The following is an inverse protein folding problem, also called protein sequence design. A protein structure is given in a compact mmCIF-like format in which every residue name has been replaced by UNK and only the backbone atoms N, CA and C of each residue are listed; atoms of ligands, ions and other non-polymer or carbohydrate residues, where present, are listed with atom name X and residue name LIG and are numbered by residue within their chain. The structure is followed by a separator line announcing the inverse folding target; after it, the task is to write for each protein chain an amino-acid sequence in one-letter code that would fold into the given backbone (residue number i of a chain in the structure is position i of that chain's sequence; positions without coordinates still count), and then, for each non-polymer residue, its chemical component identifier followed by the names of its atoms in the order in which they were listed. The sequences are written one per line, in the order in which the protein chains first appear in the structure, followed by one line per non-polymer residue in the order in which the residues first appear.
data_IF_966074076409
#
_entry.id   IF_966074076409
#
_cell.length_a   1.000
_cell.length_b   1.000
_cell.length_c   1.000
_cell.angle_alpha   90.00
_cell.angle_beta   90.00
_cell.angle_gamma   90.00
#
_symmetry.space_group_name_H-M   'P 1'
#
loop_
_entity.id
_entity.type
_entity.pdbx_description
1 polymer ?
#
# COMPACT_ATOMS: atom_id res chain seq x y z
N UNK A 1 -0.26 -8.56 9.08
CA UNK A 1 -0.64 -8.44 7.44
C UNK A 1 0.79 -8.38 6.97
N UNK A 2 1.11 -9.38 5.96
CA UNK A 2 2.04 -9.55 4.87
C UNK A 2 2.74 -9.00 4.02
N UNK A 3 3.51 -8.22 4.08
CA UNK A 3 3.62 -6.63 3.25
C UNK A 3 4.91 -7.43 1.99
N UNK A 4 4.34 -7.74 0.94
CA UNK A 4 5.51 -8.36 0.02
C UNK A 4 5.70 -7.10 -1.63
N UNK A 5 6.61 -7.92 -1.92
CA UNK A 5 6.88 -6.88 -3.33
C UNK A 5 6.04 -7.03 -4.30
N UNK A 6 5.60 -5.67 -4.85
CA UNK A 6 4.95 -5.65 -5.93
C UNK A 6 3.38 -4.94 -5.18
N UNK A 7 3.01 -5.23 -3.87
CA UNK A 7 1.59 -4.63 -3.06
C UNK A 7 1.57 -3.27 -2.97
N UNK A 8 0.21 -2.88 -3.32
CA UNK A 8 -0.35 -1.60 -3.36
C UNK A 8 -0.23 -0.91 -1.80
N UNK A 9 0.41 -0.14 -1.36
CA UNK A 9 0.10 0.20 0.28
C UNK A 9 -0.22 1.85 0.06
N UNK A 10 -0.43 2.27 1.26
CA UNK A 10 -1.04 3.63 1.70
C UNK A 10 0.25 3.97 3.04
N UNK A 11 0.79 5.02 2.95
CA UNK A 11 1.83 5.04 3.64
C UNK A 11 1.10 6.60 4.37
N UNK A 12 0.78 6.86 6.02
CA UNK A 12 0.15 7.91 6.50
C UNK A 12 1.44 8.74 7.27
N UNK A 13 1.21 9.52 7.01
CA UNK A 13 2.67 10.01 7.38
C UNK A 13 2.32 11.06 9.17
N UNK A 14 3.39 10.57 9.89
CA UNK A 14 2.63 10.73 11.48
C UNK A 14 2.83 12.38 11.95
N UNK A 15 3.41 13.18 11.22
CA UNK A 15 3.76 14.36 11.29
C UNK A 15 3.72 15.15 9.97
N UNK A 16 2.44 15.10 9.05
CA UNK A 16 2.32 15.91 7.96
C UNK A 16 2.78 17.49 8.45
N UNK A 17 3.51 17.34 7.28
CA UNK A 17 4.28 19.50 7.39
C UNK A 17 3.41 20.33 6.67
N UNK A 18 2.66 19.39 5.52
CA UNK A 18 1.81 20.27 4.97
C UNK A 18 -0.22 19.54 4.94
N UNK A 19 -0.81 20.49 5.30
CA UNK A 19 -1.97 19.74 5.24
C UNK A 19 -2.57 18.56 4.11
N UNK A 20 -2.02 19.20 2.99
CA UNK A 20 -2.72 18.44 1.28
C UNK A 20 -1.82 16.66 1.54
N UNK A 21 -0.74 16.98 2.03
CA UNK A 21 0.30 15.60 1.77
C UNK A 21 0.33 14.93 3.25
N UNK A 22 -1.25 14.26 3.58
CA UNK A 22 -1.28 13.69 4.68
C UNK A 22 -0.81 12.14 3.92
N UNK A 23 -0.65 11.55 2.97
CA UNK A 23 -0.17 10.09 2.76
C UNK A 23 0.59 9.86 1.20
N UNK A 24 1.09 9.06 1.56
CA UNK A 24 1.68 8.92 -0.08
C UNK A 24 1.33 7.16 -0.25
N UNK A 25 0.87 6.81 -1.76
CA UNK A 25 0.25 5.88 -2.13
C UNK A 25 1.43 5.45 -3.30
N UNK A 26 1.68 4.03 -3.22
CA UNK A 26 2.58 3.55 -4.07
C UNK A 26 2.76 2.09 -4.23
N UNK A 27 3.71 1.55 -4.80
CA UNK A 27 4.20 -0.28 -4.93
C UNK A 27 4.82 -0.56 -4.24
N UNK A 28 5.04 -1.73 -3.17
CA UNK A 28 6.17 -2.15 -2.51
C UNK A 28 7.02 -2.41 -3.66
N UNK A 29 8.18 -1.59 -3.63
CA UNK A 29 9.39 -2.38 -4.48
C UNK A 29 10.24 -2.93 -3.89
N UNK A 30 11.20 -2.46 -2.66
CA UNK A 30 12.13 -3.07 -1.88
C UNK A 30 11.59 -3.16 -0.55
N UNK A 31 11.59 -4.39 0.29
CA UNK A 31 12.09 -4.77 1.69
C UNK A 31 13.46 -5.20 2.28
N UNK A 32 14.07 -4.23 3.02
CA UNK A 32 15.14 -4.42 3.54
C UNK A 32 14.85 -4.67 5.07
N UNK A 33 16.01 -4.94 5.82
CA UNK A 33 15.86 -5.52 7.21
C UNK A 33 15.37 -4.49 8.17
N UNK A 34 15.52 -3.04 7.51
CA UNK A 34 15.05 -2.13 8.83
C UNK A 34 14.34 -0.70 7.75
N UNK A 35 13.72 -1.34 6.50
CA UNK A 35 13.25 -0.49 5.53
C UNK A 35 12.38 -0.99 4.50
N UNK A 36 11.58 -0.36 4.21
CA UNK A 36 11.01 -0.20 2.78
C UNK A 36 10.74 0.80 1.90
N UNK A 37 10.91 0.48 0.47
CA UNK A 37 11.16 1.50 -0.53
C UNK A 37 9.49 1.35 -1.16
N UNK A 38 8.65 2.32 -1.53
CA UNK A 38 7.61 2.47 -2.32
C UNK A 38 7.59 3.57 -3.09
N UNK A 39 7.30 2.95 -4.35
CA UNK A 39 7.13 3.86 -5.62
C UNK A 39 5.84 4.35 -5.90
N UNK A 40 5.48 5.79 -6.38
CA UNK A 40 4.24 6.23 -6.84
C UNK A 40 4.43 6.38 -8.42
N UNK A 41 3.37 6.45 -9.12
CA UNK A 41 3.00 6.02 -10.32
C UNK A 41 3.62 7.35 -10.76
N UNK A 42 4.14 8.91 -10.31
CA UNK A 42 5.33 9.77 -10.61
C UNK A 42 6.67 9.61 -10.95
N UNK A 43 6.43 7.90 -10.47
CA UNK A 43 8.02 7.47 -10.18
C UNK A 43 9.07 7.97 -9.05
N UNK A 44 8.11 8.35 -8.17
CA UNK A 44 8.92 9.13 -6.54
C UNK A 44 9.21 7.99 -6.04
N UNK A 45 10.27 7.78 -5.30
CA UNK A 45 10.59 6.93 -4.36
C UNK A 45 10.32 7.46 -3.22
N UNK A 46 9.46 6.91 -2.23
CA UNK A 46 9.73 6.97 -0.53
C UNK A 46 10.70 5.86 0.31
N UNK A 47 11.22 6.31 1.02
CA UNK A 47 12.06 5.08 1.89
C UNK A 47 11.55 5.21 3.32
N UNK A 48 10.58 4.26 3.69
CA UNK A 48 9.58 4.13 5.11
C UNK A 48 10.63 3.63 5.98
N UNK A 49 11.01 3.66 7.15
CA UNK A 49 11.93 2.93 8.15
C UNK A 49 10.69 2.18 8.89
N UNK A 50 11.49 1.13 8.91
CA UNK A 50 10.68 -0.44 10.06
C UNK A 50 9.50 0.18 11.46
N UNK A 51 10.49 1.59 11.75
CA UNK A 51 9.88 2.39 13.02
C UNK A 51 8.46 3.11 12.63
N UNK A 52 8.37 3.11 11.61
CA UNK A 52 7.05 4.05 10.98
C UNK A 52 5.83 2.83 10.07
N UNK A 53 6.40 1.53 10.33
CA UNK A 53 5.27 0.16 9.71
C UNK A 53 3.73 0.04 9.96
N UNK A 54 3.60 0.43 11.41
CA UNK A 54 2.25 0.74 12.07
C UNK A 54 1.27 1.99 11.10
N UNK A 55 2.12 2.93 10.05
CA UNK A 55 1.44 3.54 9.48
C UNK A 55 1.18 3.25 8.42
N UNK A 56 1.57 1.91 7.62
CA UNK A 56 1.60 1.39 6.14
C UNK A 56 0.56 1.09 6.31
N UNK A 57 -0.79 0.78 5.30
CA UNK A 57 -1.74 -0.26 4.84
C UNK A 57 -1.93 -0.48 3.69
N UNK A 58 -2.31 -2.08 3.77
CA UNK A 58 -2.15 -2.50 2.17
C UNK A 58 -3.69 -2.29 2.04
N UNK A 59 -3.71 -1.44 0.46
CA UNK A 59 -4.45 -1.57 -0.34
C UNK A 59 -4.99 -2.62 -0.76
N UNK A 60 -5.73 -3.79 -1.03
CA UNK A 60 -6.30 -4.89 -1.11
C UNK A 60 -7.47 -4.44 -1.96
N UNK A 61 -7.32 -4.74 -3.43
CA UNK A 61 -8.02 -4.92 -4.55
C UNK A 61 -8.62 -5.92 -4.74
N UNK A 62 -9.11 -6.94 -3.68
CA UNK A 62 -10.21 -7.96 -3.75
C UNK A 62 -11.39 -7.49 -2.97
N UNK A 63 -12.74 -6.80 -3.88
CA UNK A 63 -13.88 -6.39 -3.34
C UNK A 63 -14.72 -6.23 -4.41
N UNK A 64 -14.47 -6.91 -5.54
CA UNK A 64 -15.79 -6.64 -6.82
C UNK A 64 -15.63 -7.93 -7.64
N UNK A 65 -14.70 -8.43 -7.78
CA UNK A 65 -14.97 -10.11 -8.87
C UNK A 65 -15.76 -11.09 -8.17
N UNK A 66 -15.65 -11.60 -7.21
CA UNK A 66 -16.21 -12.71 -6.89
C UNK A 66 -17.87 -13.09 -6.76
N UNK A 67 -18.82 -11.85 -6.44
CA UNK A 67 -19.84 -11.74 -6.77
C UNK A 67 -20.57 -12.08 -7.83
N UNK A 68 -20.12 -11.74 -8.93
CA UNK A 68 -21.05 -12.11 -9.91
C UNK A 68 -20.39 -13.58 -10.50
N UNK A 69 -19.17 -14.75 -10.34
CA UNK A 69 -19.27 -15.83 -10.30
C UNK A 69 -20.60 -16.63 -9.26
N UNK A 70 -20.35 -16.14 -7.95
CA UNK A 70 -21.77 -17.19 -6.86
C UNK A 70 -23.05 -16.84 -7.91
N UNK A 71 -23.43 -15.33 -8.46
CA UNK A 71 -24.80 -15.77 -9.23
C UNK A 71 -24.67 -16.41 -10.33
N UNK A 72 -23.88 -16.61 -11.44
CA UNK A 72 -23.70 -18.04 -12.35
C UNK A 72 -23.45 -19.02 -12.24
N UNK A 73 -22.97 -19.23 -10.97
CA UNK A 73 -23.34 -20.76 -10.89
C UNK A 73 -24.33 -21.64 -10.34
N UNK A 74 -25.04 -20.95 -9.90
CA UNK A 74 -26.91 -21.50 -9.66
C UNK A 74 -27.96 -21.03 -10.72
N UNK A 75 -27.51 -20.58 -11.94
CA UNK A 75 -28.40 -21.30 -12.93
C UNK A 75 -28.05 -22.76 -14.22
#
# INVERSE_FOLDING_TARGET
MELSIGKLVKYNFPLPKHSDKQSFIGVVENIGETFLTVRNEQNTLLKISYKNFDNVELIDIHSSQYSLYAAFSLL
#
